data_IF_740142579331
#
_entry.id   IF_740142579331
#
_cell.length_a   1.000
_cell.length_b   1.000
_cell.length_c   1.000
_cell.angle_alpha   90.00
_cell.angle_beta   90.00
_cell.angle_gamma   90.00
#
_symmetry.space_group_name_H-M   'P 1'
#
loop_
_entity.id
_entity.type
_entity.pdbx_description
1 polymer ?
#
# COMPACT_ATOMS: atom_id res chain seq x y z
N UNK A 1 -17.67 25.82 -7.34
CA UNK A 1 -16.45 24.53 -7.16
C UNK A 1 -15.55 25.06 -6.37
N UNK A 2 -15.66 24.80 -4.97
CA UNK A 2 -14.68 25.70 -4.09
C UNK A 2 -14.12 24.76 -2.72
N UNK A 3 -13.34 23.87 -3.06
CA UNK A 3 -13.20 22.53 -2.54
C UNK A 3 -10.88 22.84 -2.70
N UNK A 4 -10.69 23.70 -2.99
CA UNK A 4 -9.02 24.30 -2.82
C UNK A 4 -7.90 24.40 -2.25
N UNK A 5 -8.63 25.30 -0.64
CA UNK A 5 -7.77 26.11 -0.01
C UNK A 5 -7.78 25.64 1.12
N UNK A 6 -7.59 23.92 1.72
CA UNK A 6 -7.62 23.71 3.37
C UNK A 6 -6.40 23.18 3.16
N UNK A 7 -5.35 22.78 2.45
CA UNK A 7 -3.75 22.05 2.65
C UNK A 7 -3.12 22.98 2.36
N UNK A 8 -3.26 24.14 1.67
CA UNK A 8 -2.28 25.24 1.31
C UNK A 8 -0.95 25.75 2.56
N UNK A 9 -1.30 25.16 3.70
CA UNK A 9 -0.61 25.49 5.02
C UNK A 9 0.28 24.13 6.25
N UNK A 10 -0.29 23.59 5.35
CA UNK A 10 0.29 21.85 6.15
C UNK A 10 1.20 21.39 6.02
N UNK A 11 2.60 21.10 6.89
CA UNK A 11 3.52 20.64 6.40
C UNK A 11 3.28 19.15 6.27
N UNK A 12 4.78 18.69 5.08
CA UNK A 12 4.43 17.57 5.58
C UNK A 12 4.77 16.59 6.63
N UNK A 13 6.00 17.08 7.42
CA UNK A 13 6.87 16.78 8.48
C UNK A 13 5.30 16.57 9.50
N UNK A 14 4.09 17.62 9.41
CA UNK A 14 3.14 17.81 10.42
C UNK A 14 2.09 16.36 10.24
N UNK A 15 1.70 16.19 8.56
CA UNK A 15 1.02 15.13 8.77
C UNK A 15 1.49 13.87 8.69
N UNK A 16 2.61 14.02 8.36
CA UNK A 16 3.68 12.47 8.44
C UNK A 16 4.15 12.55 9.83
N UNK A 17 3.98 13.01 11.22
CA UNK A 17 3.81 12.40 12.49
C UNK A 17 2.64 11.89 12.75
N UNK A 18 1.40 12.41 12.28
CA UNK A 18 0.37 12.16 12.64
C UNK A 18 -0.16 10.53 11.85
N UNK A 19 0.33 10.21 10.84
CA UNK A 19 0.05 8.82 10.47
C UNK A 19 1.12 7.76 11.07
N UNK A 20 2.38 8.15 11.53
CA UNK A 20 3.51 7.16 12.30
C UNK A 20 2.38 7.60 13.75
N UNK A 21 2.12 8.11 13.95
CA UNK A 21 1.06 8.60 15.49
C UNK A 21 0.03 7.07 15.61
N UNK A 22 -0.27 6.99 14.24
CA UNK A 22 -1.98 6.59 13.93
C UNK A 22 -1.48 4.63 13.58
N UNK A 23 -0.34 4.29 13.31
CA UNK A 23 0.36 3.52 12.64
C UNK A 23 1.05 2.73 14.18
N UNK A 24 1.10 3.84 15.43
CA UNK A 24 1.68 3.07 16.34
C UNK A 24 0.36 2.46 17.26
N UNK A 25 -0.65 3.16 16.96
CA UNK A 25 -1.53 3.35 17.28
C UNK A 25 -2.29 1.41 17.37
N UNK A 26 -2.12 1.05 16.12
CA UNK A 26 -2.32 0.11 15.37
C UNK A 26 -1.60 -0.97 16.14
N UNK A 27 -0.45 -1.01 16.53
CA UNK A 27 0.85 -2.24 17.54
C UNK A 27 -0.04 -2.68 18.65
N UNK A 28 -1.39 -1.79 18.88
CA UNK A 28 -1.77 -2.23 20.15
C UNK A 28 -3.28 -2.65 20.28
N UNK A 29 -3.19 -3.12 18.49
CA UNK A 29 -4.91 -3.67 18.31
C UNK A 29 -4.42 -5.12 17.72
N UNK A 30 -4.99 -6.17 18.71
CA UNK A 30 -4.54 -7.10 18.43
C UNK A 30 -4.58 -8.09 17.05
N UNK A 31 -5.87 -7.85 16.05
CA UNK A 31 -6.42 -7.95 15.11
C UNK A 31 -5.37 -7.34 13.92
N UNK A 32 -4.97 -6.32 13.91
CA UNK A 32 -3.87 -5.65 13.29
C UNK A 32 -2.82 -5.37 13.48
N UNK A 33 -2.32 -6.29 14.56
CA UNK A 33 -0.86 -6.69 14.50
C UNK A 33 -0.84 -8.23 14.31
N UNK A 34 -1.39 -8.89 14.62
CA UNK A 34 -1.24 -10.40 13.87
C UNK A 34 -0.77 -10.41 12.96
N UNK A 35 0.46 -11.01 12.57
CA UNK A 35 1.29 -11.81 11.76
C UNK A 35 2.84 -10.10 11.41
N UNK A 36 2.63 -9.60 12.46
CA UNK A 36 3.22 -8.60 12.50
C UNK A 36 3.05 -7.31 11.54
N UNK A 37 1.46 -7.32 10.71
CA UNK A 37 1.07 -6.60 9.73
C UNK A 37 1.44 -4.85 10.34
N UNK A 38 0.84 -4.50 11.57
CA UNK A 38 1.41 -3.21 11.92
C UNK A 38 2.74 -2.53 11.83
N UNK A 39 3.55 -3.68 12.74
CA UNK A 39 5.15 -3.09 12.58
C UNK A 39 5.56 -3.48 11.28
N UNK A 40 5.16 -4.21 10.49
CA UNK A 40 5.82 -4.14 8.85
C UNK A 40 5.87 -2.63 8.68
N UNK A 41 4.26 -1.92 8.59
CA UNK A 41 4.02 -0.59 7.84
C UNK A 41 4.70 0.24 8.79
N UNK A 42 4.34 -0.17 9.69
CA UNK A 42 4.78 1.11 10.42
C UNK A 42 6.68 1.01 10.32
N UNK A 43 7.23 0.39 9.52
CA UNK A 43 8.63 0.13 9.56
C UNK A 43 9.27 0.77 8.10
N UNK A 44 8.13 0.08 7.38
CA UNK A 44 8.17 0.78 5.80
C UNK A 44 8.12 2.52 5.56
N UNK A 45 7.27 3.39 6.40
CA UNK A 45 6.75 4.18 6.77
C UNK A 45 7.85 4.87 7.50
N UNK A 46 8.73 4.19 8.05
CA UNK A 46 9.85 5.22 9.25
C UNK A 46 11.04 4.92 7.91
N UNK A 47 11.44 3.62 7.17
CA UNK A 47 12.02 3.81 6.08
C UNK A 47 11.62 4.80 5.18
N UNK A 48 10.65 5.15 4.73
CA UNK A 48 10.55 6.01 3.85
C UNK A 48 10.59 7.71 4.69
N UNK A 49 10.30 7.86 5.77
CA UNK A 49 10.52 9.11 6.39
C UNK A 49 11.79 9.65 6.41
N UNK A 50 12.52 8.87 6.60
CA UNK A 50 14.06 8.63 6.76
C UNK A 50 15.04 9.13 5.69
N UNK A 51 14.29 8.09 4.39
CA UNK A 51 15.40 8.29 3.39
C UNK A 51 14.89 9.37 2.29
N UNK A 52 13.34 10.27 2.61
CA UNK A 52 13.01 11.55 1.90
C UNK A 52 13.28 12.46 2.99
N UNK A 53 13.89 12.43 4.20
CA UNK A 53 14.61 13.59 4.93
C UNK A 53 13.10 14.35 5.58
N UNK A 54 12.08 13.91 5.63
CA UNK A 54 10.50 14.54 5.96
C UNK A 54 10.99 14.87 7.67
N UNK A 55 11.65 14.45 8.55
CA UNK A 55 11.94 15.21 9.68
C UNK A 55 13.25 15.66 10.16
N UNK A 56 14.05 15.51 8.84
CA UNK A 56 15.34 15.86 9.01
C UNK A 56 15.70 17.71 9.06
N UNK A 57 16.39 17.97 10.66
CA UNK A 57 16.91 19.19 11.00
C UNK A 57 17.72 19.58 10.84
N UNK A 58 19.15 18.81 10.28
CA UNK A 58 20.57 19.09 10.01
C UNK A 58 20.33 19.11 8.46
N UNK A 59 19.62 18.45 7.56
CA UNK A 59 19.49 18.85 6.39
C UNK A 59 18.17 19.49 6.36
N UNK A 60 18.24 19.84 4.32
CA UNK A 60 16.96 20.48 3.60
C UNK A 60 15.87 19.43 4.37
N UNK A 61 14.73 19.99 4.53
CA UNK A 61 13.43 19.18 4.66
C UNK A 61 12.93 19.20 3.76
N UNK A 62 12.30 18.11 3.47
CA UNK A 62 11.22 17.69 2.00
C UNK A 62 10.16 18.97 2.09
N UNK A 63 10.02 19.42 3.19
CA UNK A 63 8.64 20.89 3.15
C UNK A 63 9.58 21.52 2.69
N UNK A 64 11.02 22.03 2.91
CA UNK A 64 11.87 23.34 2.09
C UNK A 64 12.58 22.62 1.00
N UNK A 65 12.47 22.00 0.70
CA UNK A 65 13.01 21.78 -0.37
C UNK A 65 11.62 21.84 -1.53
N UNK A 66 10.67 21.38 -1.28
CA UNK A 66 9.45 21.91 -1.72
C UNK A 66 8.52 23.09 -1.71
N UNK A 67 9.53 23.66 -1.19
CA UNK A 67 8.44 25.51 -0.29
C UNK A 67 8.61 26.25 -2.38
N UNK A 68 9.37 26.00 -2.99
CA UNK A 68 8.76 26.80 -4.74
C UNK A 68 7.96 25.29 -5.03
N UNK A 69 7.35 24.52 -5.25
CA UNK A 69 6.90 23.68 -5.87
C UNK A 69 5.45 23.31 -4.96
N UNK A 70 4.89 24.08 -4.77
CA UNK A 70 3.43 24.08 -3.38
C UNK A 70 2.39 23.24 -4.18
N UNK A 71 2.31 22.74 -6.04
CA UNK A 71 1.48 21.90 -5.97
C UNK A 71 1.62 20.43 -5.42
N UNK A 72 3.13 20.16 -6.06
CA UNK A 72 3.55 18.71 -5.49
C UNK A 72 3.44 18.56 -4.07
N UNK A 73 4.25 19.67 -3.42
CA UNK A 73 3.86 19.48 -1.76
C UNK A 73 2.37 18.96 -1.26
N UNK A 74 1.58 19.93 -1.88
CA UNK A 74 -0.32 19.83 -1.73
C UNK A 74 -0.29 17.94 -1.93
N UNK A 75 0.16 17.81 -2.68
CA UNK A 75 0.12 16.13 -3.36
C UNK A 75 0.52 15.41 -2.51
N UNK A 76 1.93 15.28 -1.82
CA UNK A 76 2.26 14.79 -0.98
C UNK A 76 1.63 14.84 0.39
N UNK A 77 1.40 15.97 0.61
CA UNK A 77 0.47 16.08 1.78
C UNK A 77 -1.27 15.95 1.95
N UNK A 78 -1.55 15.24 0.26
CA UNK A 78 -2.94 15.19 0.29
C UNK A 78 -2.72 13.40 0.56
N UNK A 79 -1.98 12.43 0.11
CA UNK A 79 -1.21 11.36 -0.18
C UNK A 79 -1.42 10.39 1.30
N UNK A 80 -0.47 11.65 1.79
CA UNK A 80 -0.44 11.58 3.64
C UNK A 80 -1.56 11.44 4.84
N UNK A 81 -2.57 12.37 3.93
CA UNK A 81 -4.07 12.50 4.97
C UNK A 81 -4.96 11.48 4.52
N UNK A 82 -4.91 10.88 3.20
CA UNK A 82 -5.31 9.46 2.58
C UNK A 82 -5.31 8.57 3.56
N UNK A 83 -3.41 8.47 3.23
CA UNK A 83 -3.00 7.26 4.28
C UNK A 83 -3.43 7.41 5.78
N UNK A 84 -3.84 8.49 6.25
CA UNK A 84 -4.08 8.42 7.74
C UNK A 84 -5.15 7.77 7.96
N UNK A 85 -6.51 8.34 7.10
CA UNK A 85 -7.64 7.79 7.35
C UNK A 85 -7.77 6.52 6.68
N UNK A 86 -7.08 5.89 5.75
CA UNK A 86 -6.99 4.75 5.85
C UNK A 86 -6.61 4.10 7.19
N UNK A 87 -5.51 4.27 7.52
CA UNK A 87 -5.16 3.71 8.78
C UNK A 87 -6.24 4.06 10.10
N UNK A 88 -6.91 4.81 9.83
CA UNK A 88 -7.64 4.91 11.30
C UNK A 88 -9.12 4.07 11.17
N UNK A 89 -9.69 4.15 9.72
CA UNK A 89 -10.49 2.99 9.03
C UNK A 89 -10.17 1.60 9.49
N UNK A 90 -9.13 1.26 9.47
CA UNK A 90 -8.59 0.00 9.99
C UNK A 90 -8.19 -0.21 11.40
N UNK A 91 -8.48 1.03 12.30
CA UNK A 91 -8.82 0.98 14.06
C UNK A 91 -10.26 1.30 13.65
N UNK A 92 -10.89 1.16 13.37
CA UNK A 92 -12.40 1.17 13.60
C UNK A 92 -13.01 -0.06 13.26
N UNK A 93 -12.48 -0.47 12.50
CA UNK A 93 -13.12 -2.27 11.93
C UNK A 93 -13.20 -2.97 13.40
N UNK A 94 -11.90 -2.82 14.41
CA UNK A 94 -11.64 -3.84 15.18
C UNK A 94 -12.67 -3.85 16.38
N UNK A 95 -12.70 -2.29 16.64
CA UNK A 95 -13.77 -1.76 17.45
C UNK A 95 -15.33 -2.34 17.40
N UNK A 96 -15.58 -2.64 16.18
CA UNK A 96 -17.03 -3.84 15.57
C UNK A 96 -17.50 -4.75 16.04
N UNK A 97 -16.25 -5.66 16.72
CA UNK A 97 -16.59 -7.11 15.98
C UNK A 97 -16.70 -7.77 17.73
N UNK A 98 -17.42 -6.89 18.88
CA UNK A 98 -17.34 -7.23 20.46
C UNK A 98 -18.94 -7.75 20.66
N UNK A 99 -19.72 -7.42 19.56
CA UNK A 99 -21.42 -7.09 19.92
C UNK A 99 -22.09 -8.06 19.36
N UNK A 100 -20.96 -9.87 19.38
CA UNK A 100 -21.83 -10.94 18.90
C UNK A 100 -21.79 -11.91 19.96
N UNK A 101 -22.37 -11.44 21.50
CA UNK A 101 -23.39 -12.06 22.34
C UNK A 101 -24.32 -13.10 21.38
N UNK A 102 -23.93 -14.28 21.51
CA UNK A 102 -24.03 -15.16 22.79
C UNK A 102 -25.61 -15.47 23.00
N UNK A 103 -26.10 -16.72 21.46
CA UNK A 103 -27.43 -17.05 21.65
C UNK A 103 -27.78 -18.58 20.96
N UNK A 104 -27.43 -19.39 22.24
CA UNK A 104 -27.92 -20.99 21.94
C UNK A 104 -27.22 -22.39 21.47
N UNK A 105 -27.39 -22.85 22.24
CA UNK A 105 -26.70 -24.34 22.64
C UNK A 105 -27.97 -25.10 22.07
N UNK A 106 -26.92 -26.69 21.68
CA UNK A 106 -28.08 -27.95 21.30
C UNK A 106 -28.62 -28.03 20.57
N UNK A 107 -28.24 -29.36 19.65
CA UNK A 107 -29.53 -29.86 18.47
C UNK A 107 -28.59 -31.08 17.67
N UNK A 108 -27.64 -32.17 18.49
CA UNK A 108 -27.99 -33.60 17.95
C UNK A 108 -27.24 -33.95 16.61
N UNK A 109 -26.53 -34.85 16.99
CA UNK A 109 -25.65 -35.25 15.73
C UNK A 109 -26.55 -36.27 15.22
N UNK A 110 -26.38 -36.87 14.09
CA UNK A 110 -26.92 -37.47 13.34
C UNK A 110 -26.00 -38.25 12.46
N UNK A 111 -25.34 -39.46 12.31
CA UNK A 111 -24.27 -39.99 11.23
C UNK A 111 -25.29 -40.77 10.17
N UNK A 112 -25.15 -40.32 9.07
CA UNK A 112 -24.91 -42.00 7.39
C UNK A 112 -24.26 -41.31 6.71
N UNK A 113 -23.02 -41.74 7.07
CA UNK A 113 -22.43 -43.16 5.96
C UNK A 113 -23.43 -43.13 4.90
N UNK A 114 -22.85 -42.84 3.84
CA UNK A 114 -22.83 -43.76 2.68
C UNK A 114 -21.51 -43.27 1.86
N UNK A 115 -20.44 -44.53 1.47
CA UNK A 115 -20.05 -43.98 0.08
C UNK A 115 -20.34 -45.77 -0.60
N UNK A 116 -19.62 -45.93 -1.49
CA UNK A 116 -18.76 -45.15 -2.69
C UNK A 116 -19.37 -45.70 -4.21
N UNK A 117 -19.49 -45.20 -4.78
CA UNK A 117 -18.67 -46.00 -6.76
C UNK A 117 -18.33 -44.65 -7.19
N UNK A 118 -17.28 -45.39 -8.12
CA UNK A 118 -16.56 -44.88 -9.37
C UNK A 118 -17.04 -43.88 -10.72
N UNK A 119 -16.13 -43.36 -11.05
CA UNK A 119 -15.93 -42.77 -12.57
C UNK A 119 -16.54 -41.86 -13.20
N UNK A 120 -16.08 -40.16 -12.94
CA UNK A 120 -15.63 -40.26 -14.65
C UNK A 120 -14.68 -38.78 -14.35
N UNK A 121 -13.32 -39.51 -14.97
CA UNK A 121 -12.56 -38.65 -15.50
C UNK A 121 -13.34 -37.14 -16.17
N UNK A 122 -13.14 -35.92 -15.96
CA UNK A 122 -12.93 -34.94 -16.60
C UNK A 122 -12.13 -34.19 -16.13
N UNK A 123 -11.04 -33.91 -16.59
CA UNK A 123 -9.80 -33.18 -16.63
C UNK A 123 -11.09 -31.34 -16.71
N UNK A 124 -11.40 -30.63 -15.60
CA UNK A 124 -11.80 -29.43 -15.94
C UNK A 124 -10.23 -28.67 -15.31
N UNK A 125 -9.31 -28.29 -15.89
CA UNK A 125 -8.95 -26.81 -15.85
C UNK A 125 -9.76 -25.73 -15.54
N UNK A 126 -9.91 -25.69 -13.87
CA UNK A 126 -9.65 -24.65 -13.43
C UNK A 126 -9.31 -23.03 -14.25
N UNK A 127 -10.37 -22.76 -14.47
CA UNK A 127 -9.77 -21.20 -15.70
C UNK A 127 -9.68 -20.27 -14.17
N UNK A 128 -8.39 -20.44 -14.51
CA UNK A 128 -7.59 -19.51 -13.98
C UNK A 128 -8.26 -17.97 -14.00
N UNK A 129 -8.31 -17.15 -13.43
CA UNK A 129 -8.91 -15.55 -13.42
C UNK A 129 -8.13 -15.00 -13.85
N UNK A 130 -6.58 -15.19 -14.03
CA UNK A 130 -5.79 -14.42 -14.65
C UNK A 130 -5.26 -14.90 -16.05
N UNK A 131 -6.19 -14.43 -17.30
CA UNK A 131 -5.63 -13.93 -18.45
C UNK A 131 -5.84 -12.16 -18.14
N UNK A 132 -4.66 -11.59 -18.68
CA UNK A 132 -3.64 -11.93 -19.80
C UNK A 132 -2.98 -10.54 -19.37
N UNK A 133 -1.67 -10.99 -19.05
CA UNK A 133 -0.19 -9.60 -19.66
C UNK A 133 0.50 -10.33 -20.68
N UNK A 134 -0.10 -10.36 -21.71
CA UNK A 134 0.82 -11.03 -23.22
C UNK A 134 0.79 -9.36 -23.97
N UNK A 135 2.00 -8.66 -23.30
CA UNK A 135 2.65 -7.65 -24.65
C UNK A 135 3.79 -8.23 -24.87
N UNK A 136 3.44 -8.99 -25.97
CA UNK A 136 4.25 -8.88 -26.93
C UNK A 136 4.49 -7.96 -27.68
N UNK A 137 5.60 -7.06 -27.70
CA UNK A 137 6.03 -6.36 -28.81
C UNK A 137 7.46 -6.20 -28.93
N UNK A 138 7.16 -7.22 -30.03
CA UNK A 138 8.55 -7.52 -30.88
C UNK A 138 9.16 -6.66 -31.43
N UNK A 139 10.10 -6.10 -31.57
CA UNK A 139 11.11 -5.89 -32.41
C UNK A 139 11.12 -4.43 -33.33
N UNK A 140 12.00 -3.15 -33.34
CA UNK A 140 12.54 -2.93 -34.58
C UNK A 140 13.75 -2.22 -34.06
N UNK A 141 15.00 -3.31 -34.36
CA UNK A 141 16.29 -3.02 -34.47
C UNK A 141 16.44 -2.07 -35.61
N UNK A 142 16.95 -0.99 -35.17
CA UNK A 142 17.53 0.04 -36.00
C UNK A 142 18.70 0.25 -36.17
N UNK A 143 19.35 -0.47 -36.81
CA UNK A 143 21.19 -1.04 -36.45
C UNK A 143 21.71 0.90 -37.71
N UNK A 144 22.02 1.80 -36.48
CA UNK A 144 23.28 2.77 -37.04
C UNK A 144 24.58 2.14 -36.97
N UNK A 145 24.94 1.83 -38.17
CA UNK A 145 26.45 1.83 -38.60
C UNK A 145 26.60 3.40 -39.10
N UNK A 146 27.72 3.78 -38.15
CA UNK A 146 28.75 4.74 -38.49
C UNK A 146 29.84 4.76 -38.25
N UNK A 147 30.63 4.05 -38.72
CA UNK A 147 31.96 4.10 -38.47
C UNK A 147 32.54 5.73 -39.40
N UNK A 148 32.81 6.40 -38.55
CA UNK A 148 33.46 7.42 -39.29
C UNK A 148 35.16 7.86 -38.73
N UNK A 149 36.26 7.98 -39.30
CA UNK A 149 37.66 7.85 -38.76
C UNK A 149 38.05 9.62 -38.98
N UNK A 150 38.59 10.75 -38.47
CA UNK A 150 39.35 11.55 -38.41
C UNK A 150 40.20 11.85 -37.20
N UNK A 151 41.00 11.98 -37.33
CA UNK A 151 42.37 12.93 -37.28
C UNK A 151 42.70 13.69 -36.00
N UNK A 152 43.89 13.54 -35.38
CA UNK A 152 44.25 14.66 -35.05
C UNK A 152 45.21 15.46 -35.55
N UNK A 153 44.95 16.77 -34.68
CA UNK A 153 45.92 17.64 -34.32
C UNK A 153 45.54 18.39 -33.15
N UNK A 154 46.44 18.52 -32.31
CA UNK A 154 47.85 19.23 -32.34
C UNK A 154 49.04 19.13 -30.82
#
# INVERSE_FOLDING_TARGET
MEADSANGGKSIAHVAKQCRAALKTCLNILSLNEDYWAEARLTEFQNWTSTAGVFDAKRVSLDSELAFEPDTKNIIVDLLMTLRNCIQECQKSDDKEVDRDGADIAGSEDQQDLSPTDDADVTSPTASLFSSWSDDSDVSSSKSCDEDDSDLPS
#
